data_IF_802500980637
#
_entry.id   IF_802500980637
#
_cell.length_a   1.000
_cell.length_b   1.000
_cell.length_c   1.000
_cell.angle_alpha   90.00
_cell.angle_beta   90.00
_cell.angle_gamma   90.00
#
_symmetry.space_group_name_H-M   'P 1'
#
loop_
_entity.id
_entity.type
_entity.pdbx_description
1 polymer ?
#
# COMPACT_ATOMS: atom_id res chain seq x y z
N UNK A 1 -0.25 -1.41 18.85
CA UNK A 1 0.79 -0.88 17.84
C UNK A 1 0.25 -1.68 17.01
N UNK A 2 -0.23 -1.12 15.81
CA UNK A 2 -0.30 -1.57 14.58
C UNK A 2 1.06 -2.04 13.47
N UNK A 3 0.80 -3.18 13.49
CA UNK A 3 1.85 -3.92 13.26
C UNK A 3 2.21 -3.99 11.39
N UNK A 4 1.45 -3.17 10.79
CA UNK A 4 1.34 -3.15 9.06
C UNK A 4 2.13 -1.47 8.41
N UNK A 5 2.65 -1.01 8.89
CA UNK A 5 3.40 0.58 8.32
C UNK A 5 4.52 -0.10 7.72
N UNK A 6 4.73 0.07 6.76
CA UNK A 6 5.60 -0.22 5.81
C UNK A 6 6.69 1.22 5.87
N UNK A 7 8.00 1.20 5.45
CA UNK A 7 8.84 2.41 5.07
C UNK A 7 8.41 2.37 3.42
N UNK A 8 8.97 3.45 2.76
CA UNK A 8 9.00 3.47 0.71
C UNK A 8 9.87 2.42 0.95
N UNK A 9 11.14 2.45 1.52
CA UNK A 9 12.40 1.17 1.27
C UNK A 9 11.89 -0.28 1.33
N UNK A 10 10.82 -0.03 2.28
CA UNK A 10 10.62 -1.12 2.53
C UNK A 10 9.59 -1.95 1.82
N UNK A 11 9.04 -1.07 0.98
CA UNK A 11 8.32 -1.29 -0.11
C UNK A 11 8.76 -0.89 -1.49
N UNK A 12 9.48 -0.88 -1.81
CA UNK A 12 10.15 -0.26 -2.98
C UNK A 12 11.54 -1.93 -3.14
N UNK A 13 11.54 -2.32 -1.86
CA UNK A 13 12.52 -3.70 -2.00
C UNK A 13 11.40 -5.10 -2.32
N UNK A 14 9.88 -4.81 -1.87
CA UNK A 14 8.92 -5.22 -1.90
C UNK A 14 8.15 -5.62 -3.27
N UNK A 15 7.96 -4.83 -3.88
CA UNK A 15 7.65 -4.30 -5.33
C UNK A 15 8.59 -4.89 -6.27
N UNK A 16 8.15 -4.48 -7.57
CA UNK A 16 9.46 -4.35 -8.69
C UNK A 16 9.15 -3.25 -9.51
N UNK A 17 8.44 -2.73 -8.19
CA UNK A 17 8.56 -0.81 -8.93
C UNK A 17 9.64 -0.09 -8.80
N UNK A 18 9.85 0.99 -9.60
CA UNK A 18 11.17 1.62 -8.63
C UNK A 18 11.11 2.48 -8.33
N UNK A 19 11.77 3.72 -7.92
CA UNK A 19 11.66 4.62 -6.90
C UNK A 19 10.60 5.77 -7.32
N UNK A 20 10.85 5.73 -8.56
CA UNK A 20 9.06 7.15 -9.00
C UNK A 20 7.82 6.54 -9.44
N UNK A 21 8.04 4.92 -9.73
CA UNK A 21 7.00 4.52 -10.31
C UNK A 21 6.27 3.99 -8.69
N UNK A 22 7.10 3.63 -7.53
CA UNK A 22 6.37 3.57 -6.35
C UNK A 22 5.57 5.29 -6.02
N UNK A 23 6.28 5.89 -5.84
CA UNK A 23 6.01 7.36 -5.80
C UNK A 23 4.75 7.67 -6.40
N UNK A 24 4.25 7.45 -7.65
CA UNK A 24 3.17 7.57 -8.08
C UNK A 24 2.25 6.93 -7.76
N UNK A 25 2.72 5.44 -7.53
CA UNK A 25 1.25 4.26 -7.25
C UNK A 25 1.12 4.63 -6.02
N UNK A 26 2.00 4.99 -4.75
CA UNK A 26 1.38 5.58 -3.28
C UNK A 26 0.69 6.56 -3.19
N UNK A 27 1.05 7.75 -4.14
CA UNK A 27 0.50 9.24 -3.98
C UNK A 27 -1.27 9.11 -4.81
N UNK A 28 -1.27 7.71 -6.18
CA UNK A 28 -2.63 6.77 -6.10
C UNK A 28 -3.59 6.43 -5.21
N UNK A 29 -2.39 5.26 -4.52
CA UNK A 29 -3.64 5.16 -3.52
C UNK A 29 -4.32 6.23 -2.11
N UNK A 30 -3.20 7.19 -2.05
CA UNK A 30 -3.15 7.70 -0.78
C UNK A 30 -4.56 8.90 -1.00
N UNK A 31 -4.54 9.28 -2.59
CA UNK A 31 -5.81 10.25 -3.20
C UNK A 31 -7.06 9.06 -3.17
N UNK A 32 -7.01 8.04 -3.38
CA UNK A 32 -7.65 6.89 -3.25
C UNK A 32 -8.50 6.84 -1.69
N UNK A 33 -7.78 7.31 -0.86
CA UNK A 33 -8.12 6.67 0.44
C UNK A 33 -7.80 5.54 1.41
N UNK A 34 -7.43 4.53 0.18
CA UNK A 34 -6.78 2.73 0.29
C UNK A 34 -5.62 2.86 1.54
N UNK A 35 -4.58 4.01 1.31
CA UNK A 35 -3.63 4.12 2.53
C UNK A 35 -3.33 5.41 2.81
N UNK A 36 -2.75 5.57 3.91
CA UNK A 36 -2.42 6.96 4.41
C UNK A 36 -0.80 6.78 4.97
N UNK A 37 -0.77 8.16 4.50
CA UNK A 37 0.89 8.44 5.47
C UNK A 37 1.12 8.59 6.52
N UNK A 38 1.64 7.57 7.53
CA UNK A 38 2.02 7.75 8.86
C UNK A 38 2.72 8.37 9.41
N UNK A 39 3.97 8.58 8.46
CA UNK A 39 5.35 9.44 9.14
C UNK A 39 5.82 10.30 7.93
N UNK A 40 6.21 11.24 7.81
CA UNK A 40 6.77 12.31 6.57
C UNK A 40 8.27 12.48 7.36
N UNK A 41 9.01 11.87 6.57
CA UNK A 41 10.36 12.24 7.14
C UNK A 41 11.34 13.11 6.07
N UNK A 42 12.20 14.04 6.17
CA UNK A 42 12.67 14.19 4.85
C UNK A 42 13.50 13.97 4.05
N UNK A 43 14.10 12.53 4.38
CA UNK A 43 14.24 11.30 3.70
C UNK A 43 12.99 10.33 3.19
N UNK A 44 12.88 10.65 2.39
CA UNK A 44 11.75 9.84 1.68
C UNK A 44 11.71 8.15 1.67
N UNK A 45 12.75 7.39 2.13
CA UNK A 45 13.02 6.23 2.11
C UNK A 45 12.74 5.44 3.67
N UNK A 46 12.46 6.84 4.17
CA UNK A 46 12.01 6.77 5.72
C UNK A 46 10.14 7.09 6.24
N UNK A 47 9.99 7.14 5.08
CA UNK A 47 8.21 8.00 5.02
C UNK A 47 7.79 6.27 5.01
N UNK A 48 6.75 6.15 6.31
CA UNK A 48 5.85 4.84 6.76
C UNK A 48 4.57 5.09 5.60
N UNK A 49 4.23 4.18 5.65
CA UNK A 49 3.03 4.35 4.74
C UNK A 49 1.82 2.87 5.92
N UNK A 50 0.50 3.61 5.82
CA UNK A 50 -0.15 2.23 6.18
C UNK A 50 -1.72 1.79 6.00
N UNK A 51 -2.27 0.59 5.62
CA UNK A 51 -3.45 0.37 4.87
C UNK A 51 -4.75 1.01 5.79
N UNK A 52 -5.68 1.99 5.16
CA UNK A 52 -7.09 2.29 5.84
C UNK A 52 -7.90 0.65 5.46
N UNK A 53 -9.12 1.46 6.79
CA UNK A 53 -10.16 0.55 6.72
C UNK A 53 -10.86 0.56 5.62
N UNK A 54 -10.61 1.47 4.40
CA UNK A 54 -11.45 1.29 3.07
C UNK A 54 -10.26 0.46 2.06
N UNK A 55 -8.81 0.46 2.15
CA UNK A 55 -8.04 -0.69 1.84
C UNK A 55 -8.01 -2.08 1.88
N UNK A 56 -8.78 -2.21 3.29
CA UNK A 56 -8.51 -3.02 3.66
C UNK A 56 -9.49 -4.05 3.40
N UNK A 57 -10.61 -3.33 3.30
CA UNK A 57 -11.76 -4.21 2.65
C UNK A 57 -12.09 -4.45 1.66
N UNK A 58 -11.96 -3.31 0.42
CA UNK A 58 -11.18 -3.61 -1.24
C UNK A 58 -10.45 -5.06 -1.30
N UNK A 59 -9.19 -4.70 -0.51
CA UNK A 59 -8.54 -5.94 -0.78
C UNK A 59 -9.13 -7.43 -0.31
N UNK A 60 -9.77 -7.23 1.01
CA UNK A 60 -10.42 -8.48 1.14
C UNK A 60 -11.67 -8.78 -0.02
N UNK A 61 -12.25 -7.78 -0.38
CA UNK A 61 -12.94 -7.70 -1.71
C UNK A 61 -12.71 -8.73 -2.91
N UNK A 62 -11.65 -8.03 -3.66
CA UNK A 62 -10.78 -8.52 -4.54
C UNK A 62 -10.43 -9.89 -4.13
N UNK A 63 -9.46 -10.32 -2.93
CA UNK A 63 -9.06 -11.73 -2.66
C UNK A 63 -10.33 -12.57 -2.83
N UNK A 64 -11.07 -12.48 -2.32
CA UNK A 64 -12.33 -13.31 -2.21
C UNK A 64 -13.11 -13.69 -4.01
N UNK A 65 -13.34 -12.54 -4.67
CA UNK A 65 -13.61 -12.89 -5.83
C UNK A 65 -12.81 -13.52 -6.74
N UNK A 66 -11.41 -13.18 -6.39
CA UNK A 66 -10.55 -13.72 -7.53
C UNK A 66 -10.64 -15.25 -7.01
N UNK A 67 -10.17 -15.60 -5.52
CA UNK A 67 -10.12 -17.53 -5.38
C UNK A 67 -11.96 -17.77 -5.85
N UNK A 68 -12.55 -17.05 -5.91
CA UNK A 68 -14.57 -18.11 -5.97
C UNK A 68 -14.37 -18.12 -7.45
N UNK A 69 -13.54 -17.19 -8.48
CA UNK A 69 -13.27 -17.51 -9.76
C UNK A 69 -12.47 -18.45 -10.19
N UNK A 70 -11.48 -18.51 -9.56
CA UNK A 70 -10.11 -19.49 -9.78
C UNK A 70 -10.49 -21.14 -10.06
N UNK A 71 -11.81 -21.48 -8.90
CA UNK A 71 -12.41 -22.49 -8.77
C UNK A 71 -13.60 -23.40 -9.55
N UNK A 72 -14.66 -22.13 -10.92
CA UNK A 72 -15.43 -22.18 -11.38
C UNK A 72 -15.37 -22.73 -13.00
#
# INVERSE_FOLDING_TARGET
MNYNNLTFLELEKKTSLDADELEDELESLDEEGLIERVSVDKERDLNQFGITEKGERMYKKYMRNHFDTAEG
#
